data_IF_916798677262
#
_entry.id   IF_916798677262
#
_cell.length_a   1.000
_cell.length_b   1.000
_cell.length_c   1.000
_cell.angle_alpha   90.00
_cell.angle_beta   90.00
_cell.angle_gamma   90.00
#
_symmetry.space_group_name_H-M   'P 1'
#
loop_
_entity.id
_entity.type
_entity.pdbx_description
1 polymer ?
#
# COMPACT_ATOMS: atom_id res chain seq x y z
N UNK A 1 23.69 23.18 22.36
CA UNK A 1 22.09 22.73 22.58
C UNK A 1 21.61 21.62 22.67
N UNK A 2 21.03 21.22 23.47
CA UNK A 2 20.16 19.61 23.17
C UNK A 2 18.78 19.80 22.84
N UNK A 3 18.55 19.82 21.56
CA UNK A 3 17.27 19.57 20.81
C UNK A 3 16.58 18.11 21.38
N UNK A 4 15.33 18.63 21.76
CA UNK A 4 14.10 17.43 21.73
C UNK A 4 13.99 16.59 20.64
N UNK A 5 14.37 15.01 20.74
CA UNK A 5 14.06 13.75 19.55
C UNK A 5 12.16 13.49 19.26
N UNK A 6 11.99 13.68 18.74
CA UNK A 6 10.52 13.40 18.12
C UNK A 6 9.96 12.44 16.87
N UNK A 7 9.89 11.05 17.26
CA UNK A 7 9.75 10.07 16.49
C UNK A 7 8.08 9.85 16.64
N UNK A 8 7.53 9.87 15.08
CA UNK A 8 6.16 9.08 13.95
C UNK A 8 6.71 8.05 13.79
N UNK A 9 5.43 7.00 13.96
CA UNK A 9 5.34 5.71 13.04
C UNK A 9 4.07 5.16 12.77
N UNK A 10 3.72 5.68 11.43
CA UNK A 10 2.38 5.26 10.96
C UNK A 10 2.15 4.28 9.89
N UNK A 11 1.11 3.79 9.82
CA UNK A 11 1.03 2.65 9.05
C UNK A 11 0.30 3.30 7.45
N UNK A 12 1.28 2.92 6.23
CA UNK A 12 0.48 3.45 4.70
C UNK A 12 -0.86 2.75 4.71
N UNK A 13 -1.67 3.49 3.70
CA UNK A 13 -2.81 3.19 3.47
C UNK A 13 -2.89 1.86 1.76
N UNK A 14 -3.46 1.64 1.42
CA UNK A 14 -3.52 0.85 0.56
C UNK A 14 -3.22 1.33 -0.76
N UNK A 15 -1.94 1.52 -1.67
CA UNK A 15 -1.84 2.42 -2.77
C UNK A 15 -1.37 1.78 -4.31
N UNK A 16 -1.62 2.18 -5.34
CA UNK A 16 -0.49 1.68 -6.26
C UNK A 16 1.25 2.51 -6.61
N UNK A 17 1.87 1.76 -6.38
CA UNK A 17 3.35 2.45 -6.74
C UNK A 17 3.75 2.70 -7.75
N UNK A 18 3.31 3.55 -8.48
CA UNK A 18 4.38 3.88 -9.96
C UNK A 18 5.55 4.65 -9.80
N UNK A 19 6.29 4.73 -11.08
CA UNK A 19 7.06 5.64 -11.18
C UNK A 19 7.17 7.41 -10.51
N UNK A 20 6.24 7.80 -11.18
CA UNK A 20 5.74 9.22 -11.31
C UNK A 20 5.75 9.76 -10.02
N UNK A 21 4.84 8.59 -9.33
CA UNK A 21 4.34 8.92 -7.43
C UNK A 21 5.85 8.71 -7.02
N UNK A 22 6.88 7.72 -6.97
CA UNK A 22 8.04 8.00 -6.22
C UNK A 22 8.61 9.15 -6.39
N UNK A 23 8.54 9.59 -7.86
CA UNK A 23 9.28 10.83 -8.61
C UNK A 23 8.28 12.38 -7.84
N UNK A 24 7.26 12.14 -7.41
CA UNK A 24 6.57 13.35 -7.10
C UNK A 24 6.98 12.99 -5.42
N UNK A 25 7.13 12.35 -4.76
CA UNK A 25 8.01 11.99 -3.15
C UNK A 25 9.05 12.26 -3.32
N UNK A 26 9.71 11.78 -4.10
CA UNK A 26 11.51 12.30 -4.37
C UNK A 26 11.38 13.78 -4.25
N UNK A 27 10.66 14.40 -5.67
CA UNK A 27 10.70 16.08 -5.32
C UNK A 27 10.25 16.31 -4.08
N UNK A 28 9.31 16.12 -3.61
CA UNK A 28 8.40 16.56 -2.26
C UNK A 28 9.58 16.59 -1.17
N UNK A 29 10.47 15.76 -0.74
CA UNK A 29 11.56 15.37 0.19
C UNK A 29 12.93 16.45 -0.16
N UNK A 30 13.02 16.26 -1.29
CA UNK A 30 14.21 18.01 -1.67
C UNK A 30 13.97 18.96 -1.68
N UNK A 31 12.73 19.47 -1.86
CA UNK A 31 12.16 20.46 -2.00
C UNK A 31 12.05 20.77 -0.44
N UNK A 32 11.23 20.05 0.47
CA UNK A 32 11.53 20.79 2.13
C UNK A 32 13.04 20.43 2.48
N UNK A 33 13.80 19.41 1.96
CA UNK A 33 15.32 19.65 2.45
C UNK A 33 15.92 20.77 2.16
N UNK A 34 15.81 21.77 0.60
CA UNK A 34 16.20 22.64 0.12
C UNK A 34 15.39 23.92 1.17
N UNK A 35 14.38 23.82 1.40
CA UNK A 35 13.40 24.99 1.42
C UNK A 35 13.46 25.41 2.85
N UNK A 36 13.15 24.10 3.87
CA UNK A 36 13.15 24.31 5.19
C UNK A 36 14.89 23.81 5.84
N UNK A 37 15.60 23.36 5.43
CA UNK A 37 16.80 22.69 6.23
C UNK A 37 17.97 23.61 5.23
N UNK A 38 17.65 24.16 4.47
CA UNK A 38 18.74 24.63 3.53
C UNK A 38 20.09 23.94 3.47
N UNK A 39 19.44 22.40 3.21
CA UNK A 39 20.86 21.75 1.99
C UNK A 39 21.26 22.23 0.88
N UNK A 40 22.55 21.75 0.89
CA UNK A 40 22.77 22.15 -0.71
C UNK A 40 22.50 21.22 -1.99
N UNK A 41 22.48 20.93 -2.97
CA UNK A 41 22.19 20.24 -4.10
C UNK A 41 23.17 18.93 -3.96
N UNK A 42 24.24 18.80 -3.65
CA UNK A 42 25.62 18.03 -3.01
C UNK A 42 24.54 17.18 -1.93
N UNK A 43 24.52 17.62 -0.84
CA UNK A 43 24.04 17.44 0.42
C UNK A 43 22.30 16.05 -0.14
N UNK A 44 21.54 17.03 -0.37
CA UNK A 44 20.24 16.77 -1.12
C UNK A 44 20.35 15.31 -1.40
N UNK A 45 21.42 15.39 -2.91
CA UNK A 45 21.71 13.54 -3.34
C UNK A 45 22.46 12.60 -2.58
N UNK A 46 22.85 13.36 -1.45
CA UNK A 46 23.58 12.03 -0.46
C UNK A 46 22.31 11.97 0.63
N UNK A 47 21.62 12.65 0.70
CA UNK A 47 20.13 12.38 1.94
C UNK A 47 19.12 11.43 1.62
N UNK A 48 18.99 11.36 0.23
CA UNK A 48 18.29 10.48 -0.41
C UNK A 48 18.57 9.30 -0.33
N UNK A 49 17.90 7.95 -0.45
CA UNK A 49 18.52 6.85 -0.70
C UNK A 49 17.19 5.84 -0.86
N UNK A 50 17.15 5.15 -2.01
CA UNK A 50 15.76 4.34 -2.51
C UNK A 50 16.67 2.98 -2.63
N UNK A 51 15.61 2.30 -2.19
CA UNK A 51 16.16 0.82 -2.56
C UNK A 51 14.84 0.32 -2.68
N UNK A 52 15.27 -1.05 -3.86
CA UNK A 52 13.91 -1.46 -4.69
C UNK A 52 14.42 -3.08 -4.48
N UNK A 53 13.69 -4.19 -3.21
CA UNK A 53 14.27 -5.19 -3.31
C UNK A 53 13.32 -5.96 -4.00
N UNK A 54 13.63 -7.07 -4.84
CA UNK A 54 13.15 -8.36 -5.60
C UNK A 54 13.54 -9.66 -5.41
N UNK A 55 13.43 -10.45 -6.06
CA UNK A 55 13.85 -11.69 -5.73
C UNK A 55 15.10 -12.06 -5.69
N UNK A 56 15.98 -11.29 -7.27
CA UNK A 56 17.06 -11.15 -7.01
C UNK A 56 17.97 -10.23 -6.35
N UNK A 57 17.92 -9.67 -5.51
CA UNK A 57 17.98 -8.90 -4.86
C UNK A 57 17.82 -7.28 -4.30
N UNK A 58 18.84 -6.46 -3.59
CA UNK A 58 18.42 -5.42 -3.17
C UNK A 58 18.98 -4.56 -3.94
N UNK A 59 18.03 -3.39 -4.92
CA UNK A 59 19.03 -2.65 -5.55
C UNK A 59 18.81 -0.91 -5.13
N UNK A 60 19.64 -0.33 -4.70
CA UNK A 60 19.80 1.00 -4.31
C UNK A 60 20.29 2.23 -5.08
N UNK A 61 19.62 3.26 -5.25
CA UNK A 61 19.57 4.51 -6.13
C UNK A 61 19.70 5.68 -5.07
N UNK A 62 20.04 6.70 -5.81
CA UNK A 62 19.96 7.82 -4.85
C UNK A 62 19.49 8.50 -5.52
N UNK A 63 18.04 8.64 -6.62
CA UNK A 63 17.56 9.17 -7.37
C UNK A 63 16.16 7.91 -8.03
N UNK A 64 15.18 7.96 -7.98
CA UNK A 64 13.98 7.23 -8.82
C UNK A 64 14.84 7.19 -10.91
N UNK A 65 14.95 8.37 -10.93
CA UNK A 65 15.82 8.71 -12.09
C UNK A 65 16.76 8.12 -12.68
N UNK A 66 17.46 7.10 -11.87
CA UNK A 66 18.40 6.02 -12.61
C UNK A 66 17.95 5.06 -12.83
N UNK A 67 16.74 4.64 -12.39
CA UNK A 67 16.09 3.62 -13.27
C UNK A 67 15.67 3.63 -14.40
N UNK A 68 15.97 2.70 -15.28
CA UNK A 68 16.13 2.91 -16.59
C UNK A 68 14.60 2.63 -17.46
N UNK A 69 14.01 1.77 -16.26
CA UNK A 69 12.65 1.36 -16.69
C UNK A 69 11.48 1.99 -16.56
N UNK A 70 10.79 1.95 -16.92
CA UNK A 70 9.43 2.61 -16.21
C UNK A 70 8.60 1.97 -15.48
N UNK A 71 8.59 0.43 -15.77
CA UNK A 71 7.89 -0.12 -14.55
C UNK A 71 8.65 -0.79 -14.11
N UNK A 72 8.35 -1.17 -12.76
CA UNK A 72 8.93 -2.36 -11.80
C UNK A 72 8.85 -3.46 -12.26
N UNK A 73 9.77 -4.36 -12.09
CA UNK A 73 10.03 -6.24 -12.13
C UNK A 73 8.87 -6.60 -11.58
N UNK A 74 8.15 -7.62 -12.01
CA UNK A 74 6.94 -8.27 -11.72
C UNK A 74 7.37 -9.02 -10.49
N UNK A 75 8.32 -9.08 -10.32
CA UNK A 75 9.09 -9.57 -8.55
C UNK A 75 9.35 -8.75 -7.27
N UNK A 76 9.02 -7.63 -7.54
CA UNK A 76 9.55 -6.66 -6.65
C UNK A 76 8.70 -6.55 -5.33
N UNK A 77 9.16 -6.79 -3.98
CA UNK A 77 8.13 -6.92 -2.82
C UNK A 77 8.15 -5.94 -1.89
N UNK A 78 9.34 -4.85 -1.67
CA UNK A 78 9.48 -4.15 -1.15
C UNK A 78 10.44 -2.94 -2.09
N UNK A 79 9.84 -1.23 -1.99
CA UNK A 79 10.40 0.00 -2.47
C UNK A 79 10.36 0.35 -1.09
N UNK A 80 11.52 0.84 -0.37
CA UNK A 80 11.74 1.90 0.75
C UNK A 80 12.86 3.49 -0.01
N UNK A 81 11.94 4.41 0.27
CA UNK A 81 12.66 5.46 0.07
C UNK A 81 12.96 5.79 1.40
N UNK A 82 14.49 6.08 1.88
CA UNK A 82 14.96 6.73 2.86
C UNK A 82 15.40 8.52 2.87
N UNK A 83 14.92 9.53 3.53
CA UNK A 83 15.88 11.03 3.71
C UNK A 83 16.12 10.63 5.17
N UNK A 84 17.88 10.95 4.90
CA UNK A 84 18.45 11.09 5.92
C UNK A 84 19.37 12.76 5.85
N UNK A 85 19.17 13.42 6.63
CA UNK A 85 19.67 14.82 6.64
C UNK A 85 21.25 14.41 7.13
N UNK A 86 22.27 15.30 6.58
CA UNK A 86 23.38 15.04 6.99
C UNK A 86 23.86 15.91 8.93
N UNK A 87 24.43 15.11 9.65
CA UNK A 87 24.29 15.33 10.83
C UNK A 87 24.62 16.93 10.63
N UNK A 88 24.54 18.17 11.35
CA UNK A 88 24.90 19.61 11.68
C UNK A 88 25.28 19.52 12.58
N UNK A 89 26.35 20.49 12.88
CA UNK A 89 27.03 21.50 14.00
C UNK A 89 25.92 21.77 14.97
N UNK A 90 25.25 21.94 14.77
CA UNK A 90 23.68 22.42 15.85
C UNK A 90 23.10 21.06 16.12
N UNK A 91 23.86 20.04 16.24
CA UNK A 91 22.80 18.64 16.05
C UNK A 91 21.44 18.63 15.58
N UNK A 92 20.85 19.31 14.62
CA UNK A 92 19.86 19.25 13.66
C UNK A 92 19.68 18.03 13.19
N UNK A 93 18.86 17.16 12.82
CA UNK A 93 18.36 15.82 12.17
C UNK A 93 17.33 15.26 11.95
N UNK A 94 17.33 15.27 10.64
CA UNK A 94 15.51 14.62 10.08
C UNK A 94 16.01 13.18 9.15
N UNK A 95 15.64 12.07 9.75
CA UNK A 95 15.24 10.84 9.47
C UNK A 95 14.03 10.50 8.62
N UNK A 96 13.44 10.01 7.61
CA UNK A 96 12.40 10.03 6.52
C UNK A 96 12.72 8.25 6.56
N UNK A 97 11.67 7.33 6.41
CA UNK A 97 11.64 6.09 6.09
C UNK A 97 9.97 5.78 5.48
N UNK A 98 10.22 5.77 4.45
CA UNK A 98 8.62 5.39 3.13
C UNK A 98 8.66 3.71 3.02
N UNK A 99 8.09 2.86 3.79
CA UNK A 99 8.53 1.52 3.20
C UNK A 99 7.03 0.89 2.68
N UNK A 100 7.24 1.01 1.40
CA UNK A 100 6.13 0.63 0.43
C UNK A 100 6.12 -1.29 0.32
N UNK A 101 5.57 -2.30 1.22
CA UNK A 101 5.55 -3.75 0.82
C UNK A 101 4.04 -4.38 0.46
N UNK A 102 4.25 -5.22 -0.35
CA UNK A 102 2.96 -6.07 -0.51
C UNK A 102 2.27 -6.68 0.60
N UNK A 103 2.56 -6.38 1.99
CA UNK A 103 2.12 -6.65 2.86
C UNK A 103 2.03 -5.41 4.22
N UNK A 104 0.63 -5.58 4.23
CA UNK A 104 0.44 -4.34 4.97
C UNK A 104 0.85 -4.00 6.11
N UNK A 105 1.57 -5.04 6.96
CA UNK A 105 2.17 -4.50 8.42
C UNK A 105 3.57 -4.22 7.92
N UNK A 106 4.12 -4.24 7.18
CA UNK A 106 5.27 -3.47 6.71
C UNK A 106 5.25 -2.61 5.89
N UNK A 107 4.58 -2.20 5.41
CA UNK A 107 3.62 -0.71 5.03
C UNK A 107 4.03 0.34 5.87
N UNK A 108 4.70 0.71 6.30
CA UNK A 108 4.93 2.04 6.98
C UNK A 108 5.90 3.36 6.41
N UNK A 109 5.68 4.64 7.24
CA UNK A 109 5.64 5.75 7.41
C UNK A 109 7.03 6.33 8.64
N UNK A 110 8.15 6.40 8.89
CA UNK A 110 8.94 6.30 9.85
C UNK A 110 9.30 8.43 10.12
N UNK A 111 8.76 8.49 10.73
CA UNK A 111 9.64 10.17 10.67
C UNK A 111 10.35 10.59 12.13
N UNK A 112 11.57 10.67 11.99
CA UNK A 112 12.68 11.50 13.29
C UNK A 112 13.22 12.38 13.15
N UNK A 113 12.88 13.74 13.88
CA UNK A 113 13.01 14.33 14.08
C UNK A 113 14.18 15.29 15.21
N UNK A 114 15.17 15.63 15.31
CA UNK A 114 15.79 15.84 16.11
C UNK A 114 16.21 17.82 15.86
N UNK A 115 15.26 18.64 16.34
CA UNK A 115 15.35 20.14 15.63
C UNK A 115 14.27 20.83 16.70
N UNK A 116 14.09 22.37 17.11
CA UNK A 116 13.63 23.14 17.77
C UNK A 116 12.01 22.48 16.50
N UNK A 117 11.03 22.57 17.88
CA UNK A 117 9.54 22.35 17.24
C UNK A 117 9.91 21.13 16.41
N UNK A 118 10.30 20.02 16.48
CA UNK A 118 10.66 18.61 16.25
C UNK A 118 8.55 18.34 15.99
N UNK A 119 8.16 18.35 16.92
CA UNK A 119 6.49 17.92 16.89
C UNK A 119 5.98 18.49 15.42
N UNK A 120 5.93 20.00 15.69
CA UNK A 120 5.28 20.66 14.03
C UNK A 120 5.71 20.40 13.48
N UNK A 121 7.53 20.33 13.19
CA UNK A 121 7.76 19.62 11.84
C UNK A 121 7.74 18.39 10.80
N UNK A 122 7.35 16.99 11.87
CA UNK A 122 7.30 16.43 11.63
C UNK A 122 5.65 16.11 11.28
N UNK A 123 4.43 16.73 11.78
CA UNK A 123 3.14 16.76 11.64
C UNK A 123 2.98 17.42 9.71
N UNK A 124 4.02 18.80 9.73
CA UNK A 124 3.96 19.47 8.24
C UNK A 124 4.22 18.23 7.56
N UNK A 125 5.28 17.53 7.54
CA UNK A 125 6.03 16.86 6.72
C UNK A 125 5.07 15.83 6.80
N UNK A 126 4.47 14.93 7.59
CA UNK A 126 3.12 13.71 7.92
C UNK A 126 2.31 14.41 6.80
N UNK A 127 1.49 15.66 6.44
CA UNK A 127 0.66 16.08 6.07
C UNK A 127 1.38 16.17 4.69
N UNK A 128 2.37 16.71 4.00
CA UNK A 128 2.29 16.78 2.78
C UNK A 128 2.54 15.32 2.26
N UNK A 129 3.20 14.03 3.04
CA UNK A 129 3.51 13.20 2.37
C UNK A 129 2.24 12.23 2.20
N UNK A 130 1.17 12.59 3.08
CA UNK A 130 -0.34 11.72 3.27
C UNK A 130 -0.93 12.51 1.99
N UNK A 131 -0.67 13.81 1.19
CA UNK A 131 -1.54 14.40 0.65
C UNK A 131 -1.12 13.93 -0.79
N UNK A 132 0.59 13.19 -1.07
CA UNK A 132 1.11 12.49 -2.10
C UNK A 132 1.06 11.13 -2.27
N UNK A 133 0.42 10.71 -1.12
CA UNK A 133 -0.28 9.19 -0.73
C UNK A 133 -1.62 9.26 -1.12
N UNK A 134 -2.63 10.09 -0.94
CA UNK A 134 -4.07 9.82 -0.71
C UNK A 134 -4.76 9.73 -2.63
N UNK A 135 -3.55 10.23 -3.57
CA UNK A 135 -3.37 10.32 -5.04
C UNK A 135 -3.53 9.25 -5.56
N UNK A 136 -3.27 8.22 -4.77
CA UNK A 136 -2.55 6.85 -5.48
C UNK A 136 -3.25 5.96 -4.26
N UNK A 137 -4.03 6.26 -4.02
CA UNK A 137 -4.77 5.34 -2.51
C UNK A 137 -5.66 4.41 -3.75
N UNK A 138 -6.06 3.32 -2.86
CA UNK A 138 -6.93 1.94 -3.58
C UNK A 138 -7.67 1.68 -2.83
N UNK A 139 -8.61 0.88 -3.24
CA UNK A 139 -9.76 0.36 -2.93
C UNK A 139 -9.03 -1.51 -2.30
N UNK A 140 -8.14 -1.72 -2.14
CA UNK A 140 -7.53 -2.98 -1.74
C UNK A 140 -7.69 -3.17 0.09
N UNK A 141 -7.70 -1.80 0.44
CA UNK A 141 -8.18 -2.13 1.78
C UNK A 141 -9.02 -3.25 2.22
N UNK A 142 -10.08 -2.82 1.31
CA UNK A 142 -11.47 -3.89 1.52
C UNK A 142 -11.31 -5.30 1.46
N UNK A 143 -10.02 -5.88 0.57
CA UNK A 143 -9.49 -7.05 0.37
C UNK A 143 -8.42 -7.59 1.56
N UNK A 144 -8.08 -6.56 2.35
CA UNK A 144 -7.07 -6.11 3.26
C UNK A 144 -7.15 -6.35 4.69
N UNK A 145 -8.29 -7.20 5.19
CA UNK A 145 -9.21 -6.17 6.67
C UNK A 145 -8.11 -5.90 7.36
N UNK A 146 -8.32 -5.02 8.26
CA UNK A 146 -7.46 -5.28 9.67
C UNK A 146 -7.29 -5.98 9.87
N UNK A 147 -6.16 -7.05 11.30
CA UNK A 147 -5.88 -8.29 11.98
C UNK A 147 -7.20 -8.60 12.59
N UNK A 148 -8.19 -7.65 13.33
CA UNK A 148 -8.82 -8.25 14.41
C UNK A 148 -10.26 -8.55 13.70
N UNK A 149 -10.40 -8.16 12.24
CA UNK A 149 -11.52 -8.08 11.28
C UNK A 149 -11.33 -9.48 10.74
N UNK A 150 -9.69 -9.84 10.23
CA UNK A 150 -9.09 -11.18 9.68
C UNK A 150 -9.20 -12.24 10.69
N UNK A 151 -9.06 -12.13 12.40
CA UNK A 151 -9.32 -12.98 12.75
C UNK A 151 -10.58 -13.23 13.23
N UNK A 152 -11.26 -12.70 13.11
CA UNK A 152 -13.21 -12.85 13.74
C UNK A 152 -13.12 -13.78 12.22
N UNK A 153 -13.14 -13.22 11.23
CA UNK A 153 -13.37 -13.84 9.37
C UNK A 153 -13.05 -15.49 9.27
N UNK A 154 -11.77 -15.60 10.57
CA UNK A 154 -11.03 -17.19 10.34
C UNK A 154 -12.16 -18.22 11.26
N UNK A 155 -11.76 -17.34 12.53
CA UNK A 155 -12.69 -17.98 13.60
C UNK A 155 -14.27 -19.05 13.22
N UNK A 156 -14.79 -17.24 12.07
CA UNK A 156 -16.40 -18.05 11.27
C UNK A 156 -16.00 -18.78 10.20
N UNK A 157 -14.33 -19.11 9.31
CA UNK A 157 -14.14 -20.44 8.82
C UNK A 157 -13.87 -21.59 9.65
N UNK A 158 -13.22 -21.41 10.95
CA UNK A 158 -13.29 -22.53 11.59
C UNK A 158 -14.36 -23.33 12.03
N UNK A 159 -15.57 -22.40 12.02
CA UNK A 159 -16.62 -22.80 12.87
C UNK A 159 -17.58 -23.54 11.32
N UNK A 160 -17.55 -22.59 10.53
CA UNK A 160 -18.14 -23.71 9.58
C UNK A 160 -17.55 -24.83 8.72
N UNK A 161 -16.19 -25.19 8.92
CA UNK A 161 -15.30 -26.28 8.94
C UNK A 161 -16.03 -27.12 10.18
N UNK A 162 -16.06 -26.99 11.01
CA UNK A 162 -16.39 -28.29 12.18
C UNK A 162 -17.78 -28.35 11.95
N UNK A 163 -19.09 -27.56 11.55
CA UNK A 163 -20.07 -27.61 10.87
C UNK A 163 -20.09 -28.60 9.93
N UNK A 164 -19.16 -28.76 8.88
CA UNK A 164 -19.60 -29.49 7.71
C UNK A 164 -19.05 -30.56 8.19
N UNK A 165 -18.25 -30.91 8.71
CA UNK A 165 -17.99 -32.23 9.17
C UNK A 165 -19.11 -32.83 10.29
N UNK A 166 -20.14 -32.00 11.09
CA UNK A 166 -20.27 -32.55 12.16
C UNK A 166 -21.46 -33.04 12.08
N UNK A 167 -22.16 -31.95 11.19
CA UNK A 167 -24.07 -33.27 10.57
C UNK A 167 -23.74 -33.93 9.44
N UNK A 168 -24.64 -35.10 9.21
CA UNK A 168 -25.00 -35.91 8.45
C UNK A 168 -25.34 -34.88 7.52
N UNK A 169 -25.94 -33.99 7.55
CA UNK A 169 -26.59 -33.49 6.31
C UNK A 169 -25.94 -32.41 5.88
N UNK A 170 -25.42 -32.35 4.89
CA UNK A 170 -24.56 -31.08 4.11
C UNK A 170 -25.57 -30.40 3.87
N UNK A 171 -25.32 -29.11 4.67
CA UNK A 171 -26.25 -27.77 3.62
C UNK A 171 -25.12 -27.25 2.71
N UNK A 172 -26.01 -27.26 1.29
CA UNK A 172 -25.14 -26.71 0.06
C UNK A 172 -24.76 -24.99 0.67
N UNK A 173 -25.66 -24.59 1.43
CA UNK A 173 -25.76 -23.04 1.77
C UNK A 173 -24.71 -22.85 2.73
N UNK A 174 -23.90 -23.74 3.57
CA UNK A 174 -22.76 -23.90 4.72
C UNK A 174 -21.89 -23.86 4.10
N UNK A 175 -21.82 -25.14 2.92
CA UNK A 175 -20.72 -24.96 1.72
C UNK A 175 -19.99 -23.89 1.63
N UNK A 176 -21.67 -22.90 0.57
CA UNK A 176 -20.86 -21.93 -0.11
C UNK A 176 -20.40 -20.95 0.53
N UNK A 177 -20.93 -20.26 1.97
CA UNK A 177 -20.34 -19.82 3.17
C UNK A 177 -18.64 -19.87 3.24
N UNK A 178 -18.48 -21.42 3.66
CA UNK A 178 -16.88 -21.27 3.73
C UNK A 178 -16.52 -21.45 2.29
N UNK A 179 -16.60 -21.45 1.03
CA UNK A 179 -15.81 -21.50 0.11
C UNK A 179 -16.03 -20.12 0.13
N UNK A 180 -16.82 -19.05 0.29
CA UNK A 180 -16.70 -17.79 0.01
C UNK A 180 -15.78 -17.24 1.14
N UNK A 181 -15.99 -17.39 2.43
CA UNK A 181 -15.00 -17.22 3.54
C UNK A 181 -13.29 -17.59 2.97
N UNK A 182 -13.56 -18.95 2.90
CA UNK A 182 -12.04 -19.24 2.19
C UNK A 182 -11.03 -18.75 0.85
N UNK A 183 -11.96 -18.03 0.08
CA UNK A 183 -11.63 -17.41 -1.06
C UNK A 183 -11.28 -15.91 -0.42
N UNK A 184 -11.96 -15.49 0.26
CA UNK A 184 -11.83 -14.07 0.98
C UNK A 184 -10.64 -14.40 1.62
N UNK A 185 -10.60 -14.94 2.41
CA UNK A 185 -9.33 -14.51 3.31
C UNK A 185 -7.88 -14.87 2.74
N UNK A 186 -7.77 -16.05 1.99
CA UNK A 186 -6.62 -16.59 1.22
C UNK A 186 -6.20 -16.46 -0.34
N UNK A 187 -7.47 -16.09 -1.10
CA UNK A 187 -7.07 -16.26 -2.59
C UNK A 187 -7.21 -14.94 -2.61
N UNK A 188 -8.21 -13.58 -2.57
CA UNK A 188 -8.47 -12.33 -2.68
C UNK A 188 -7.10 -11.57 -2.31
N UNK A 189 -6.77 -12.15 -1.35
CA UNK A 189 -5.43 -10.97 -0.68
C UNK A 189 -3.90 -11.38 -1.50
N UNK A 190 -4.40 -12.76 -2.14
CA UNK A 190 -3.36 -12.89 -3.32
C UNK A 190 -2.98 -12.07 -4.16
N UNK A 191 -4.32 -12.10 -4.76
CA UNK A 191 -5.06 -11.65 -5.87
C UNK A 191 -4.70 -9.88 -6.10
N UNK A 192 -5.05 -9.33 -5.09
CA UNK A 192 -5.51 -7.69 -4.69
C UNK A 192 -3.96 -7.39 -3.31
N UNK A 193 -2.80 -7.69 -3.45
CA UNK A 193 -2.18 -7.32 -2.40
C UNK A 193 -2.31 -5.76 -1.80
N UNK A 194 -2.15 -5.21 -0.67
CA UNK A 194 -2.03 -4.20 -0.20
C UNK A 194 -1.63 -2.93 -0.62
N UNK A 195 -0.48 -3.35 -1.01
CA UNK A 195 0.45 -2.44 -2.12
C UNK A 195 0.87 -3.26 -2.88
N UNK A 196 0.33 -2.21 -4.60
CA UNK A 196 0.99 -3.09 -5.69
C UNK A 196 2.04 -2.01 -6.38
N UNK A 197 3.22 -2.50 -7.08
CA UNK A 197 4.11 -2.10 -8.02
C UNK A 197 3.16 -1.97 -8.96
N UNK A 198 3.28 -1.13 -9.62
CA UNK A 198 3.23 -0.34 -11.38
C UNK A 198 4.09 -1.88 -12.14
N UNK A 199 3.37 -2.88 -12.64
CA UNK A 199 4.34 -4.17 -13.82
C UNK A 199 3.53 -4.47 -14.35
N UNK A 200 3.90 -5.19 -15.53
CA UNK A 200 3.35 -5.90 -16.53
C UNK A 200 2.00 -7.02 -15.80
N UNK A 201 2.76 -7.54 -15.41
CA UNK A 201 1.67 -8.75 -14.67
C UNK A 201 0.30 -7.54 -13.88
N UNK A 202 0.68 -6.82 -12.89
CA UNK A 202 -0.32 -6.22 -12.42
C UNK A 202 -1.27 -5.44 -13.41
N UNK A 203 -0.79 -4.46 -13.89
CA UNK A 203 -1.56 -3.62 -15.46
C UNK A 203 -2.77 -5.38 -15.99
N UNK A 204 -2.22 -6.27 -16.66
CA UNK A 204 -3.15 -7.80 -16.63
C UNK A 204 -3.86 -8.07 -15.72
N UNK A 205 -3.73 -7.64 -14.70
CA UNK A 205 -3.87 -8.39 -13.51
C UNK A 205 -5.40 -7.16 -13.11
N UNK A 206 -4.97 -5.99 -13.52
CA UNK A 206 -6.31 -4.66 -13.26
C UNK A 206 -6.93 -4.89 -14.42
N UNK A 207 -6.81 -5.10 -15.02
CA UNK A 207 -7.51 -4.90 -16.96
C UNK A 207 -8.76 -6.56 -16.85
N UNK A 208 -7.63 -7.53 -16.36
CA UNK A 208 -8.76 -8.79 -16.14
C UNK A 208 -9.69 -8.33 -15.10
N UNK A 209 -9.54 -7.75 -13.77
CA UNK A 209 -10.71 -7.53 -12.75
C UNK A 209 -11.42 -6.76 -13.34
N UNK A 210 -10.60 -5.60 -14.02
CA UNK A 210 -11.83 -4.42 -14.65
C UNK A 210 -13.24 -4.96 -15.06
N UNK A 211 -12.63 -5.60 -16.23
CA UNK A 211 -13.04 -6.50 -16.95
C UNK A 211 -14.52 -7.67 -16.06
N UNK A 212 -13.97 -8.31 -15.91
CA UNK A 212 -14.62 -9.41 -14.68
C UNK A 212 -15.58 -8.25 -14.01
N UNK A 213 -15.46 -7.38 -13.26
CA UNK A 213 -16.32 -6.46 -12.55
C UNK A 213 -17.53 -6.28 -13.19
N UNK A 214 -16.94 -5.47 -14.18
CA UNK A 214 -18.07 -4.92 -15.22
C UNK A 214 -18.43 -6.32 -15.78
N UNK A 215 -18.41 -7.35 -15.88
CA UNK A 215 -19.42 -8.26 -16.68
C UNK A 215 -20.11 -8.67 -15.76
N UNK A 216 -19.83 -8.91 -14.30
CA UNK A 216 -20.54 -9.13 -13.38
C UNK A 216 -21.78 -7.86 -12.83
N UNK A 217 -21.37 -6.69 -13.05
CA UNK A 217 -22.27 -5.30 -12.81
C UNK A 217 -23.21 -5.57 -13.89
N UNK A 218 -22.91 -5.61 -15.17
CA UNK A 218 -23.90 -5.96 -16.33
C UNK A 218 -24.66 -6.71 -16.55
N UNK A 219 -24.42 -8.05 -15.93
CA UNK A 219 -25.14 -9.48 -15.68
C UNK A 219 -25.88 -9.37 -14.33
N UNK A 220 -25.86 -8.75 -13.78
CA UNK A 220 -26.94 -8.41 -12.67
C UNK A 220 -27.63 -7.28 -12.53
N UNK A 221 -27.28 -6.26 -13.46
CA UNK A 221 -27.89 -5.11 -13.88
C UNK A 221 -29.20 -5.91 -14.92
N UNK A 222 -28.29 -6.65 -16.33
CA UNK A 222 -29.97 -7.01 -17.29
C UNK A 222 -30.54 -8.29 -16.50
N UNK A 223 -29.84 -9.30 -15.68
CA UNK A 223 -30.35 -10.08 -15.23
C UNK A 223 -31.69 -9.88 -14.66
N UNK A 224 -31.51 -8.58 -13.58
CA UNK A 224 -32.44 -8.36 -12.89
C UNK A 224 -33.50 -7.83 -13.25
N UNK A 225 -33.11 -6.95 -14.19
CA UNK A 225 -33.77 -6.17 -14.88
C UNK A 225 -34.71 -6.62 -15.73
N UNK A 226 -33.95 -7.98 -16.60
CA UNK A 226 -35.41 -8.99 -17.72
C UNK A 226 -36.23 -9.65 -17.00
N UNK A 227 -35.81 -9.76 -15.86
CA UNK A 227 -36.72 -10.74 -14.85
C UNK A 227 -37.79 -9.82 -14.60
N UNK A 228 -37.55 -8.34 -14.00
CA UNK A 228 -38.85 -7.36 -13.61
C UNK A 228 -39.08 -7.63 -14.73
N UNK A 229 -38.94 -7.34 -16.41
CA UNK A 229 -39.90 -7.20 -16.97
C UNK A 229 -40.83 -8.56 -17.68
N UNK A 230 -40.08 -9.20 -17.34
CA UNK A 230 -40.72 -10.62 -17.96
C UNK A 230 -41.82 -11.00 -17.16
N UNK A 231 -41.42 -10.48 -15.38
CA UNK A 231 -42.87 -10.35 -14.35
C UNK A 231 -43.97 -9.87 -15.01
N UNK A 232 -43.64 -8.77 -15.43
CA UNK A 232 -44.62 -7.39 -15.77
C UNK A 232 -45.77 -7.69 -16.58
N UNK A 233 -44.63 -8.34 -18.13
CA UNK A 233 -45.88 -8.93 -19.42
C UNK A 233 -46.15 -10.27 -19.16
N UNK A 234 -46.36 -11.10 -18.40
CA UNK A 234 -47.01 -12.05 -18.11
C UNK A 234 -47.61 -12.15 -17.02
#
# INVERSE_FOLDING_TARGET
MTYSTFSLTRSLPSLLVTKDFLLSLERYLMKWGSDTMKLTDEELNKAIDIDIEDKMGVESFTSINQMNAHNFTDSTSIITIKFNSPYRADGTRLRISLDFSKNRIFSTLVITATMPNSRVVIQGILSGILEEIERQRTWHWIVNPPAAITSFLVIGLVITTYLLFSHESSHLSLLFVHIVLYLYIFLLPYLRPYIYFDSRVSKRKDELWDWFIKGIASFLLFGTLLTFIRDYLI
#
